data_IF_239133333290
#
_entry.id   IF_239133333290
#
_cell.length_a   1.000
_cell.length_b   1.000
_cell.length_c   1.000
_cell.angle_alpha   90.00
_cell.angle_beta   90.00
_cell.angle_gamma   90.00
#
_symmetry.space_group_name_H-M   'P 1'
#
loop_
_entity.id
_entity.type
_entity.pdbx_description
1 polymer ?
#
# COMPACT_ATOMS: atom_id res chain seq x y z
N UNK A 1 -21.09 -1.55 -21.17
CA UNK A 1 -22.12 -0.63 -20.41
C UNK A 1 -21.29 0.15 -18.96
N UNK A 2 -21.95 1.25 -18.91
CA UNK A 2 -20.82 2.13 -18.11
C UNK A 2 -21.80 2.06 -16.88
N UNK A 3 -20.89 1.97 -15.99
CA UNK A 3 -20.96 1.65 -14.33
C UNK A 3 -20.86 2.51 -13.16
N UNK A 4 -21.71 3.64 -12.20
CA UNK A 4 -21.58 4.56 -11.55
C UNK A 4 -21.22 3.90 -10.16
N UNK A 5 -20.21 4.37 -9.55
CA UNK A 5 -20.14 3.80 -7.84
C UNK A 5 -19.89 5.00 -7.46
N UNK A 6 -20.73 5.85 -6.18
CA UNK A 6 -20.56 6.28 -5.19
C UNK A 6 -20.22 5.72 -4.20
N UNK A 7 -19.00 6.42 -3.71
CA UNK A 7 -17.94 6.50 -2.62
C UNK A 7 -17.66 7.13 -1.57
N UNK A 8 -18.17 8.16 -2.04
CA UNK A 8 -18.13 9.29 -1.50
C UNK A 8 -18.40 9.16 0.50
N UNK A 9 -17.77 9.61 1.48
CA UNK A 9 -17.78 9.75 2.52
C UNK A 9 -17.79 8.11 2.95
N UNK A 10 -17.21 7.42 2.06
CA UNK A 10 -16.81 5.67 2.76
C UNK A 10 -14.81 5.85 2.88
N UNK A 11 -14.87 5.28 4.29
CA UNK A 11 -13.55 5.43 4.84
C UNK A 11 -12.71 3.67 4.23
N UNK A 12 -11.15 4.02 3.89
CA UNK A 12 -10.54 3.04 3.74
C UNK A 12 -10.61 1.91 4.75
N UNK A 13 -10.73 0.53 3.70
CA UNK A 13 -10.55 0.33 2.44
C UNK A 13 -11.79 0.26 1.70
N UNK A 14 -13.05 1.06 2.09
CA UNK A 14 -14.34 0.77 1.40
C UNK A 14 -14.41 0.97 -0.13
N UNK A 15 -14.09 2.03 -0.61
CA UNK A 15 -13.77 2.89 -1.76
C UNK A 15 -12.72 1.76 -2.89
N UNK A 16 -11.39 1.17 -2.27
CA UNK A 16 -10.92 0.29 -3.09
C UNK A 16 -11.62 -1.14 -2.95
N UNK A 17 -12.30 -1.02 -2.18
CA UNK A 17 -13.55 -2.83 -2.37
C UNK A 17 -14.40 -2.54 -3.07
N UNK A 18 -14.88 -1.73 -3.42
CA UNK A 18 -16.46 -1.36 -3.91
C UNK A 18 -15.73 -1.16 -5.56
N UNK A 19 -14.80 -0.56 -5.74
CA UNK A 19 -14.15 -1.19 -7.47
C UNK A 19 -13.86 -1.95 -7.73
N UNK A 20 -13.02 -3.19 -6.80
CA UNK A 20 -12.45 -4.24 -6.94
C UNK A 20 -14.18 -4.95 -7.12
N UNK A 21 -15.11 -5.23 -6.59
CA UNK A 21 -16.19 -5.85 -6.98
C UNK A 21 -17.06 -5.54 -8.34
N UNK A 22 -16.87 -4.24 -8.79
CA UNK A 22 -17.59 -3.64 -10.13
C UNK A 22 -16.39 -4.15 -11.24
N UNK A 23 -14.90 -4.18 -10.80
CA UNK A 23 -14.28 -4.69 -11.56
C UNK A 23 -14.30 -6.19 -12.19
N UNK A 24 -14.55 -6.86 -10.97
CA UNK A 24 -14.40 -8.39 -11.20
C UNK A 24 -16.08 -8.71 -12.02
N UNK A 25 -17.09 -7.61 -12.38
CA UNK A 25 -18.62 -7.88 -13.48
C UNK A 25 -17.67 -7.85 -15.04
N UNK A 26 -18.40 -8.99 -15.02
CA UNK A 26 -17.93 -9.06 -16.78
C UNK A 26 -18.80 -8.23 -17.62
N UNK A 27 -19.70 -7.12 -17.20
CA UNK A 27 -20.42 -6.44 -18.26
C UNK A 27 -20.07 -4.99 -18.02
N UNK A 28 -18.93 -4.76 -17.00
CA UNK A 28 -18.41 -3.37 -17.09
C UNK A 28 -17.35 -3.46 -18.30
N UNK A 29 -18.02 -2.44 -18.82
CA UNK A 29 -16.45 -1.72 -19.98
C UNK A 29 -15.84 -0.57 -19.53
N UNK A 30 -16.68 0.27 -19.28
CA UNK A 30 -15.92 1.63 -18.47
C UNK A 30 -16.46 1.68 -16.57
N UNK A 31 -16.00 2.17 -15.81
CA UNK A 31 -16.27 2.33 -14.37
C UNK A 31 -15.80 3.25 -14.00
N UNK A 32 -16.81 4.44 -13.38
CA UNK A 32 -16.46 5.62 -12.57
C UNK A 32 -17.32 5.48 -11.87
N UNK A 33 -16.14 5.97 -10.52
CA UNK A 33 -15.75 6.58 -9.13
C UNK A 33 -16.00 7.72 -8.81
N UNK A 34 -16.82 7.93 -7.99
CA UNK A 34 -16.82 9.30 -7.40
C UNK A 34 -16.59 9.21 -5.77
N UNK A 35 -15.76 10.06 -5.39
CA UNK A 35 -14.71 10.24 -4.20
C UNK A 35 -14.53 11.42 -4.00
N UNK A 36 -14.51 11.77 -2.50
CA UNK A 36 -14.46 13.27 -1.80
C UNK A 36 -13.38 13.26 -0.83
N UNK A 37 -12.36 12.66 -0.80
CA UNK A 37 -11.52 12.51 -0.47
C UNK A 37 -10.09 11.84 -1.22
N UNK A 38 -8.96 12.57 -0.89
CA UNK A 38 -8.01 12.87 -2.02
C UNK A 38 -7.01 11.57 -1.48
N UNK A 39 -7.32 10.77 -0.58
CA UNK A 39 -6.36 9.42 -0.37
C UNK A 39 -7.13 8.75 -0.46
N UNK A 40 -8.28 8.34 -0.52
CA UNK A 40 -9.07 7.56 -1.21
C UNK A 40 -8.93 7.27 -2.79
N UNK A 41 -9.02 8.56 -3.41
CA UNK A 41 -8.95 9.15 -4.74
C UNK A 41 -6.98 8.10 -5.14
N UNK A 42 -6.30 8.60 -4.64
CA UNK A 42 -5.02 7.92 -4.81
C UNK A 42 -4.99 6.33 -4.54
N UNK A 43 -5.67 6.12 -3.91
CA UNK A 43 -5.57 4.55 -3.23
C UNK A 43 -6.49 3.65 -4.38
N UNK A 44 -7.48 4.24 -4.89
CA UNK A 44 -8.07 3.25 -6.27
C UNK A 44 -7.52 3.59 -7.35
N UNK A 45 -7.25 4.68 -7.42
CA UNK A 45 -6.72 5.22 -8.75
C UNK A 45 -5.29 4.04 -8.61
N UNK A 46 -4.17 3.93 -7.84
CA UNK A 46 -3.00 3.12 -8.12
C UNK A 46 -3.97 1.27 -7.83
N UNK A 47 -4.89 1.45 -7.33
CA UNK A 47 -5.28 -0.03 -7.84
C UNK A 47 -5.78 -0.55 -8.67
N UNK A 48 -6.42 0.65 -9.26
CA UNK A 48 -6.77 -0.25 -10.73
C UNK A 48 -5.79 0.15 -12.00
N UNK A 49 -4.66 0.83 -11.34
CA UNK A 49 -3.42 1.13 -13.01
C UNK A 49 -2.67 -0.19 -12.37
N UNK A 50 -2.88 -0.78 -11.31
CA UNK A 50 -1.46 -2.12 -10.53
C UNK A 50 -2.32 -3.70 -11.21
N UNK A 51 -3.42 -3.13 -11.66
CA UNK A 51 -3.90 -4.49 -12.54
C UNK A 51 -4.35 -3.73 -14.06
N UNK A 52 -3.46 -3.11 -14.05
CA UNK A 52 -3.54 -2.61 -15.87
C UNK A 52 -4.66 -1.83 -16.24
N UNK A 53 -5.21 -1.60 -16.09
CA UNK A 53 -6.72 -0.85 -16.07
C UNK A 53 -5.83 0.75 -16.60
N UNK A 54 -6.46 1.60 -17.49
CA UNK A 54 -6.49 3.12 -17.54
C UNK A 54 -7.31 3.89 -16.59
N UNK A 55 -6.59 4.28 -15.86
CA UNK A 55 -7.58 5.72 -15.14
C UNK A 55 -7.31 6.68 -15.54
N UNK A 56 -8.41 7.36 -15.42
CA UNK A 56 -8.53 9.17 -15.67
C UNK A 56 -9.35 9.79 -14.45
N UNK A 57 -9.08 10.87 -14.09
CA UNK A 57 -8.93 11.53 -12.65
C UNK A 57 -9.32 12.87 -13.37
N UNK A 58 -10.87 13.35 -12.86
CA UNK A 58 -11.00 15.30 -12.87
C UNK A 58 -11.68 15.31 -11.31
N UNK A 59 -11.59 16.68 -11.45
CA UNK A 59 -11.66 17.32 -9.98
C UNK A 59 -13.10 18.41 -10.07
N UNK A 60 -14.40 18.25 -9.75
CA UNK A 60 -15.36 19.66 -9.54
C UNK A 60 -16.04 19.36 -7.90
N UNK A 61 -15.50 20.84 -7.77
CA UNK A 61 -16.20 20.85 -6.57
C UNK A 61 -16.22 20.05 -5.30
N UNK A 62 -14.36 19.85 -5.38
CA UNK A 62 -13.93 19.11 -4.38
C UNK A 62 -14.80 17.70 -4.39
N UNK A 63 -15.33 17.01 -5.61
CA UNK A 63 -15.34 15.64 -5.69
C UNK A 63 -14.46 14.96 -6.59
N UNK A 64 -13.96 14.03 -6.42
CA UNK A 64 -13.24 13.04 -7.37
C UNK A 64 -13.86 12.07 -8.56
N UNK A 65 -13.82 12.30 -9.76
CA UNK A 65 -14.70 11.48 -10.65
C UNK A 65 -13.25 10.89 -11.17
N UNK A 66 -13.30 9.36 -10.92
CA UNK A 66 -12.03 8.65 -11.10
C UNK A 66 -13.12 7.87 -12.70
N UNK A 67 -12.35 7.54 -13.57
CA UNK A 67 -12.75 6.98 -14.91
C UNK A 67 -12.06 5.67 -15.06
N UNK A 68 -12.19 4.37 -14.74
CA UNK A 68 -11.13 3.47 -14.92
C UNK A 68 -12.01 2.54 -16.49
N UNK A 69 -11.01 2.62 -17.56
CA UNK A 69 -11.49 1.99 -19.09
C UNK A 69 -10.67 0.44 -18.21
N UNK A 70 -11.31 -0.43 -18.41
CA UNK A 70 -11.03 -2.18 -18.42
C UNK A 70 -9.90 -2.28 -19.35
N UNK A 71 -8.84 -2.36 -19.41
CA UNK A 71 -8.05 -3.26 -20.33
C UNK A 71 -8.63 -4.48 -20.90
N UNK A 72 -8.98 -5.04 -21.65
CA UNK A 72 -9.69 -6.42 -22.22
C UNK A 72 -8.64 -7.18 -21.69
N UNK A 73 -9.02 -7.94 -20.29
CA UNK A 73 -7.85 -9.03 -20.03
C UNK A 73 -8.46 -10.04 -21.34
N UNK A 74 -6.95 -10.23 -21.71
CA UNK A 74 -6.39 -11.73 -22.60
C UNK A 74 -6.97 -13.16 -21.75
N UNK A 75 -7.38 -13.94 -22.75
CA UNK A 75 -7.72 -15.58 -21.38
C UNK A 75 -7.13 -15.74 -21.17
N UNK A 76 -5.58 -15.50 -20.84
CA UNK A 76 -4.51 -16.19 -20.41
C UNK A 76 -4.22 -15.35 -18.85
N UNK A 77 -4.56 -14.37 -18.55
CA UNK A 77 -4.21 -13.52 -17.87
C UNK A 77 -5.67 -13.85 -16.67
N UNK A 78 -6.94 -14.03 -17.15
CA UNK A 78 -7.73 -15.23 -16.22
C UNK A 78 -7.51 -16.15 -15.66
N UNK A 79 -6.25 -17.16 -16.28
CA UNK A 79 -5.66 -18.15 -15.49
C UNK A 79 -4.63 -17.81 -14.43
N UNK A 80 -4.18 -16.62 -14.53
CA UNK A 80 -3.20 -16.52 -13.71
C UNK A 80 -3.79 -16.22 -12.23
N UNK A 81 -5.30 -16.19 -12.29
CA UNK A 81 -5.53 -15.52 -10.78
C UNK A 81 -5.97 -16.83 -9.85
N UNK A 82 -6.25 -17.89 -10.87
CA UNK A 82 -6.82 -19.15 -10.10
C UNK A 82 -5.37 -20.05 -9.87
N UNK A 83 -4.38 -19.80 -9.76
CA UNK A 83 -3.19 -20.41 -9.45
C UNK A 83 -2.84 -19.49 -8.12
N UNK A 84 -2.84 -20.13 -6.87
CA UNK A 84 -2.17 -19.42 -6.18
C UNK A 84 -0.89 -19.59 -6.84
N UNK A 85 0.20 -18.33 -6.87
CA UNK A 85 1.58 -18.27 -7.00
C UNK A 85 2.29 -18.97 -6.01
N UNK A 86 2.68 -20.14 -6.50
CA UNK A 86 3.94 -20.55 -5.39
C UNK A 86 4.24 -19.66 -4.86
N UNK A 87 5.01 -19.21 -3.73
CA UNK A 87 5.35 -18.18 -2.62
C UNK A 87 6.74 -17.75 -3.86
N UNK A 88 6.74 -16.80 -4.80
CA UNK A 88 7.90 -16.29 -5.75
C UNK A 88 8.11 -14.81 -5.06
N UNK A 89 7.30 -14.28 -4.03
CA UNK A 89 7.97 -13.24 -3.25
C UNK A 89 9.01 -13.37 -2.41
N UNK A 90 9.75 -12.17 -2.11
CA UNK A 90 10.44 -12.41 -1.30
C UNK A 90 10.43 -12.10 0.26
N UNK A 91 11.15 -12.04 1.07
CA UNK A 91 10.81 -11.71 2.34
C UNK A 91 10.38 -10.42 2.60
N UNK A 92 8.92 -10.17 3.33
CA UNK A 92 8.62 -9.00 4.06
C UNK A 92 8.59 -8.72 5.17
N UNK A 93 9.25 -7.94 5.38
CA UNK A 93 9.41 -6.83 6.73
C UNK A 93 7.63 -6.17 7.39
N UNK A 94 7.17 -6.68 8.40
CA UNK A 94 6.03 -6.04 8.54
C UNK A 94 6.45 -5.26 10.14
N UNK A 95 6.10 -3.84 10.12
CA UNK A 95 6.48 -2.94 11.50
C UNK A 95 5.05 -2.53 11.82
N UNK A 96 4.55 -2.86 13.20
CA UNK A 96 3.17 -2.27 13.44
C UNK A 96 3.84 -1.22 14.62
N UNK A 97 4.74 -0.61 15.01
CA UNK A 97 5.46 0.25 16.00
C UNK A 97 6.73 0.66 15.28
N UNK A 98 6.60 2.07 15.95
CA UNK A 98 8.19 2.97 15.62
C UNK A 98 8.84 2.23 16.84
N UNK A 99 9.08 1.69 17.49
CA UNK A 99 9.99 0.87 18.61
C UNK A 99 9.36 -0.15 18.64
N UNK A 100 10.97 -1.47 18.71
CA UNK A 100 10.59 -3.23 18.98
C UNK A 100 10.65 -3.27 20.42
N UNK A 101 9.80 -3.92 20.42
CA UNK A 101 9.53 -5.09 21.98
C UNK A 101 8.79 -3.84 22.43
N UNK A 102 8.10 -4.39 23.77
CA UNK A 102 7.03 -4.04 24.57
C UNK A 102 7.21 -3.42 25.95
N UNK A 103 8.76 -3.20 26.36
CA UNK A 103 9.05 -2.73 27.81
C UNK A 103 9.48 -1.65 27.51
N UNK A 104 10.71 -0.52 27.47
CA UNK A 104 11.22 0.80 27.32
C UNK A 104 11.00 0.98 26.29
N UNK A 105 10.29 1.96 25.91
CA UNK A 105 10.07 3.20 24.76
C UNK A 105 12.14 3.67 24.34
N UNK A 106 12.62 3.73 25.39
CA UNK A 106 14.16 3.98 24.60
C UNK A 106 14.73 3.07 24.16
N UNK A 107 14.92 1.68 24.80
CA UNK A 107 15.51 0.54 24.23
C UNK A 107 14.82 0.19 22.88
N UNK A 108 13.29 0.66 22.97
CA UNK A 108 13.10 -0.18 21.86
C UNK A 108 13.18 0.77 20.41
N UNK A 109 13.76 1.73 20.59
CA UNK A 109 13.84 2.75 19.73
C UNK A 109 15.71 2.25 19.60
N UNK A 110 16.60 2.08 20.20
CA UNK A 110 17.94 1.50 20.18
C UNK A 110 17.75 -0.04 18.99
N UNK A 111 16.72 -0.84 19.65
CA UNK A 111 16.68 -2.34 19.19
C UNK A 111 16.20 -1.89 17.64
N UNK A 112 15.35 -0.87 17.42
CA UNK A 112 14.55 -0.77 15.94
C UNK A 112 15.54 -0.80 15.07
N UNK A 113 16.52 0.83 14.98
CA UNK A 113 17.75 1.02 14.65
C UNK A 113 18.63 -0.09 14.58
N UNK A 114 19.21 -1.07 15.36
CA UNK A 114 20.02 -2.00 15.50
C UNK A 114 19.31 -3.22 14.58
N UNK A 115 17.91 -3.07 14.50
CA UNK A 115 17.43 -4.29 13.53
C UNK A 115 17.42 -3.59 12.13
N UNK A 116 16.94 -2.51 11.81
CA UNK A 116 16.94 -2.40 10.56
C UNK A 116 18.69 -2.30 10.01
N UNK A 117 19.65 -1.68 10.48
CA UNK A 117 21.18 -1.76 10.08
C UNK A 117 21.69 -3.19 9.53
N UNK A 118 21.19 -4.07 10.93
CA UNK A 118 21.37 -5.33 11.23
C UNK A 118 21.41 -6.28 9.54
N UNK A 119 19.19 -6.29 9.50
CA UNK A 119 18.71 -6.30 8.08
C UNK A 119 19.31 -6.14 7.00
N UNK A 120 20.01 -4.85 6.64
CA UNK A 120 20.39 -4.01 5.51
C UNK A 120 21.93 -4.74 5.42
N UNK A 121 22.65 -5.15 6.10
CA UNK A 121 23.70 -6.08 6.31
C UNK A 121 23.85 -7.55 6.00
N UNK A 122 22.35 -7.87 5.82
CA UNK A 122 21.72 -9.69 6.11
C UNK A 122 21.60 -10.08 4.66
N UNK A 123 22.11 -11.18 4.30
CA UNK A 123 21.29 -12.05 3.13
C UNK A 123 20.22 -12.65 3.01
N UNK A 124 19.19 -11.67 4.02
CA UNK A 124 17.63 -11.85 3.39
C UNK A 124 17.43 -11.27 2.27
N UNK A 125 16.71 -11.73 1.07
CA UNK A 125 15.65 -10.98 0.28
C UNK A 125 15.26 -10.57 0.26
N UNK A 126 15.48 -9.25 0.79
CA UNK A 126 14.12 -8.57 1.11
C UNK A 126 13.20 -7.84 0.06
N UNK A 127 12.23 -7.92 -0.03
CA UNK A 127 10.83 -7.61 -1.28
C UNK A 127 10.75 -6.44 -0.72
N UNK A 128 9.54 -6.28 0.73
CA UNK A 128 9.15 -5.10 1.33
C UNK A 128 9.15 -5.16 2.45
N UNK A 129 9.34 -3.83 2.67
CA UNK A 129 8.83 -3.24 4.30
C UNK A 129 7.35 -2.31 4.16
N UNK A 130 6.51 -2.90 5.68
CA UNK A 130 5.45 -2.57 5.54
C UNK A 130 5.21 -1.62 6.52
N UNK A 131 4.73 -0.69 7.28
CA UNK A 131 4.51 0.21 8.00
C UNK A 131 3.01 0.44 8.57
N UNK A 132 2.95 0.05 9.56
CA UNK A 132 1.74 0.40 9.85
C UNK A 132 1.45 1.48 11.00
N UNK A 133 0.05 1.40 11.71
CA UNK A 133 0.37 2.58 13.21
C UNK A 133 1.34 3.01 13.53
N UNK A 134 2.01 3.25 14.53
CA UNK A 134 3.50 3.99 14.65
C UNK A 134 4.12 3.95 14.01
N UNK A 135 4.71 2.54 13.48
CA UNK A 135 5.21 2.21 12.68
C UNK A 135 5.35 3.34 11.25
N UNK A 136 4.43 3.70 10.70
CA UNK A 136 4.65 4.83 9.57
C UNK A 136 5.36 6.03 10.31
N UNK A 137 5.73 6.31 10.79
CA UNK A 137 6.54 7.74 11.83
C UNK A 137 7.95 7.10 11.29
N UNK A 138 8.51 5.90 11.03
CA UNK A 138 9.66 5.91 10.94
C UNK A 138 9.94 6.31 9.49
N UNK A 139 9.52 6.11 8.49
CA UNK A 139 9.57 6.36 7.25
C UNK A 139 9.34 8.14 6.77
N UNK A 140 8.93 8.97 8.05
CA UNK A 140 8.64 10.35 8.20
C UNK A 140 9.73 10.99 8.70
N UNK A 141 9.08 12.50 8.43
CA UNK A 141 10.60 13.45 8.90
C UNK A 141 10.76 13.60 10.34
N UNK A 142 12.23 13.74 10.39
CA UNK A 142 12.87 13.53 12.34
C UNK A 142 12.63 12.22 12.84
N UNK A 143 12.47 10.60 11.82
CA UNK A 143 12.66 9.96 12.17
C UNK A 143 14.37 9.17 12.50
N UNK A 144 14.79 8.35 13.33
CA UNK A 144 16.00 8.40 13.73
C UNK A 144 16.53 6.90 12.39
N UNK A 145 16.27 6.60 11.99
CA UNK A 145 16.26 5.48 10.95
C UNK A 145 15.60 5.96 9.63
N UNK A 146 15.30 7.32 9.32
CA UNK A 146 14.94 7.90 7.66
C UNK A 146 16.17 6.92 6.70
N UNK A 147 17.16 7.26 6.84
CA UNK A 147 18.53 6.92 6.11
C UNK A 147 18.42 5.77 5.90
N UNK A 148 18.23 4.80 6.86
CA UNK A 148 18.19 3.05 6.74
C UNK A 148 17.19 2.83 5.67
N UNK A 149 16.02 3.51 6.04
CA UNK A 149 14.93 3.20 5.06
C UNK A 149 15.25 4.11 3.35
N UNK A 150 15.61 4.71 3.04
CA UNK A 150 16.36 5.40 2.03
C UNK A 150 17.13 4.51 1.22
N UNK A 151 18.15 3.80 2.08
CA UNK A 151 19.58 3.18 1.74
C UNK A 151 18.72 1.74 0.62
N UNK A 152 17.19 1.34 2.01
CA UNK A 152 16.06 0.15 1.32
C UNK A 152 15.57 0.73 0.33
N UNK A 153 15.45 1.34 -0.05
CA UNK A 153 14.18 2.10 -1.22
C UNK A 153 15.11 2.31 -2.25
N UNK A 154 16.35 2.45 -1.80
CA UNK A 154 17.23 3.08 -3.23
C UNK A 154 18.10 1.69 -3.75
N UNK A 155 17.80 0.50 -2.90
CA UNK A 155 18.16 -0.85 -3.22
C UNK A 155 16.91 -1.66 -4.12
N UNK A 156 16.08 -0.90 -4.19
CA UNK A 156 14.89 -1.43 -4.86
C UNK A 156 13.67 -1.76 -3.79
N UNK A 157 13.92 -2.15 -2.62
CA UNK A 157 12.94 -2.59 -1.59
C UNK A 157 12.13 -1.60 -1.63
N UNK A 158 10.42 -2.28 -1.90
CA UNK A 158 9.46 -1.83 -1.54
C UNK A 158 9.06 -1.40 -0.57
N UNK A 159 8.77 0.02 -0.19
CA UNK A 159 8.72 0.52 1.28
C UNK A 159 7.05 0.98 1.47
N UNK A 160 5.94 0.64 2.26
CA UNK A 160 4.24 0.78 2.01
C UNK A 160 4.09 1.34 3.36
N UNK A 161 3.30 2.68 2.94
CA UNK A 161 2.84 2.86 4.79
C UNK A 161 1.61 3.25 4.82
N UNK A 162 0.62 2.78 5.33
CA UNK A 162 -0.10 3.28 5.77
C UNK A 162 -0.94 4.15 5.23
N UNK A 163 -1.90 4.28 4.76
CA UNK A 163 -2.60 6.20 4.46
C UNK A 163 -2.98 6.04 5.52
N UNK A 164 -4.10 5.09 6.14
CA UNK A 164 -5.09 5.86 7.40
C UNK A 164 -4.35 5.94 8.46
N UNK A 165 -3.29 5.02 8.66
CA UNK A 165 -2.30 5.63 9.79
C UNK A 165 -1.55 7.16 9.58
N UNK A 166 -1.15 7.60 8.66
CA UNK A 166 -0.54 8.68 8.10
C UNK A 166 -1.15 9.75 8.03
N UNK A 167 -2.72 9.59 7.67
CA UNK A 167 -3.69 10.56 7.98
C UNK A 167 -4.01 10.74 9.78
N UNK A 168 -4.43 9.93 10.02
CA UNK A 168 -4.45 9.51 11.49
C UNK A 168 -3.63 10.47 12.77
N UNK A 169 -2.22 10.03 12.24
CA UNK A 169 -1.44 11.18 13.31
C UNK A 169 -0.93 12.23 11.96
N UNK A 170 -1.65 12.64 11.47
CA UNK A 170 -1.35 13.93 10.82
C UNK A 170 -0.13 14.32 9.75
N UNK A 171 0.58 13.44 9.61
CA UNK A 171 2.44 13.02 9.16
C UNK A 171 2.19 12.29 7.60
N UNK A 172 1.09 12.82 6.75
CA UNK A 172 0.98 12.14 5.45
C UNK A 172 2.09 12.92 4.37
N UNK A 173 2.45 14.59 4.93
CA UNK A 173 3.02 14.97 4.29
C UNK A 173 4.36 15.30 4.27
N UNK A 174 4.71 14.39 5.88
CA UNK A 174 5.60 14.59 6.35
C UNK A 174 6.64 12.61 5.64
N UNK A 175 5.64 12.11 4.55
CA UNK A 175 6.54 10.96 4.23
C UNK A 175 7.54 11.13 3.65
N UNK A 176 8.83 10.42 3.76
CA UNK A 176 10.07 10.81 2.97
C UNK A 176 10.81 9.62 2.35
N UNK A 177 10.21 8.42 2.94
CA UNK A 177 10.54 7.20 2.36
C UNK A 177 9.36 6.05 2.32
N UNK A 178 9.73 6.12 0.90
CA UNK A 178 8.03 4.64 0.56
C UNK A 178 7.43 5.21 -0.21
N UNK A 179 5.91 4.71 -0.40
CA UNK A 179 5.04 5.28 -0.61
C UNK A 179 3.81 5.45 0.25
N UNK A 180 3.03 6.25 -0.27
CA UNK A 180 1.61 5.33 0.65
C UNK A 180 0.68 4.49 0.25
N UNK A 181 0.27 3.78 0.81
CA UNK A 181 -0.26 2.01 0.45
C UNK A 181 -1.49 2.40 1.27
N UNK A 182 -2.40 1.15 1.09
CA UNK A 182 -3.99 0.86 1.93
C UNK A 182 -3.68 -0.63 2.38
N UNK A 183 -4.64 -1.01 3.28
CA UNK A 183 -5.07 -1.79 3.82
C UNK A 183 -5.08 -3.13 3.01
N UNK A 184 -5.45 -2.91 1.20
CA UNK A 184 -6.07 -4.05 0.22
C UNK A 184 -3.91 -4.41 -0.22
N UNK A 185 -3.51 -3.61 -0.51
CA UNK A 185 -2.37 -3.73 -1.01
C UNK A 185 -1.19 -4.39 0.12
N UNK A 186 -1.49 -3.75 1.33
CA UNK A 186 -1.12 -4.47 2.59
C UNK A 186 -1.22 -5.70 2.29
N UNK A 187 -2.32 -6.13 2.44
CA UNK A 187 -2.63 -7.24 2.58
C UNK A 187 -2.29 -8.40 1.64
N UNK A 188 -2.10 -7.86 0.29
CA UNK A 188 -2.13 -8.58 -0.59
C UNK A 188 -0.65 -9.12 -0.89
N UNK A 189 0.29 -8.07 -0.14
CA UNK A 189 1.51 -7.73 -0.06
C UNK A 189 2.24 -9.33 1.42
N UNK A 190 1.32 -9.21 1.90
CA UNK A 190 1.66 -9.97 2.98
C UNK A 190 1.02 -11.23 2.60
N UNK A 191 0.37 -12.02 1.82
CA UNK A 191 -0.25 -12.87 1.45
C UNK A 191 0.14 -13.69 0.30
N UNK A 192 1.05 -12.98 -0.34
CA UNK A 192 2.05 -13.01 -1.39
C UNK A 192 3.51 -13.58 -0.99
N UNK A 193 3.47 -13.03 0.44
CA UNK A 193 5.09 -12.87 0.75
C UNK A 193 5.69 -14.58 0.83
N UNK A 194 7.12 -15.09 0.88
CA UNK A 194 7.52 -16.21 0.95
C UNK A 194 7.61 -16.67 2.27
N UNK A 195 7.90 -15.67 3.28
CA UNK A 195 8.24 -15.15 4.66
C UNK A 195 7.94 -13.40 5.48
N UNK A 196 7.33 -13.63 6.12
CA UNK A 196 7.05 -12.47 6.90
C UNK A 196 7.86 -12.74 8.25
N UNK A 197 8.25 -11.09 8.16
CA UNK A 197 8.81 -10.83 9.71
C UNK A 197 8.53 -10.01 10.42
N UNK A 198 7.55 -9.95 11.36
CA UNK A 198 6.75 -9.19 12.24
C UNK A 198 7.60 -8.66 13.30
N UNK A 199 7.85 -7.71 13.68
CA UNK A 199 8.42 -6.67 14.52
C UNK A 199 7.28 -5.56 14.95
#
# INVERSE_FOLDING_TARGET
>A
EMRRIDCRGLACPQPVLETKKALEKPDAGEIIVLLDDPGSKENVRRFAESRGHRVSVTEEKGVFTLKIQRKGSSPAEEKLIEKRPEALGGVVVFLDSDSLGRGSKELGRILMRSFLQTLEQSDVQLEKIILINSGVKLACEGSEVLEDLREFFAKGVEILSCGTCLDYFGIKKKLLAGKVSNMYEILNSLALASKIIKV
#
